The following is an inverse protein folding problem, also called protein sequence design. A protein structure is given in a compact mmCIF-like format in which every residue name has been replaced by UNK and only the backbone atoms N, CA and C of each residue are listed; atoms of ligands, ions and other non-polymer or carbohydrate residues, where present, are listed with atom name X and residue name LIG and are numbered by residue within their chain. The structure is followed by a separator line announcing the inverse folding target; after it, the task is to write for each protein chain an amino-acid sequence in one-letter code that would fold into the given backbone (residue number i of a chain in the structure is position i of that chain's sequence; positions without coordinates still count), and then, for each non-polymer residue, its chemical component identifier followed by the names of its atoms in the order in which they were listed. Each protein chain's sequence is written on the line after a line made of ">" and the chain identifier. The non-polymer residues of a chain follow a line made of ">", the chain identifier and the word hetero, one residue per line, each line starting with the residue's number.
data_IF_852724675585
#
_entry.id   IF_852724675585
#
_cell.length_a   1.000
_cell.length_b   1.000
_cell.length_c   1.000
_cell.angle_alpha   90.00
_cell.angle_beta   90.00
_cell.angle_gamma   90.00
#
_symmetry.space_group_name_H-M   'P 1'
#
loop_
_entity.id
_entity.type
_entity.pdbx_description
1 polymer ?
#
# COMPACT_ATOMS: atom_id res chain seq x y z
N UNK A 1 11.17 7.41 23.27
CA UNK A 1 12.06 8.12 22.15
C UNK A 1 10.03 7.66 21.30
N UNK A 2 9.41 6.28 21.33
CA UNK A 2 8.86 6.09 20.16
C UNK A 2 7.57 7.42 20.95
N UNK A 3 7.47 7.71 21.87
CA UNK A 3 6.35 8.61 22.30
C UNK A 3 6.63 10.45 21.69
N UNK A 4 8.63 10.44 21.96
CA UNK A 4 8.72 12.19 21.23
C UNK A 4 8.06 11.80 19.42
N UNK A 5 8.87 10.90 19.27
CA UNK A 5 8.60 10.68 18.10
C UNK A 5 6.97 10.81 17.35
N UNK A 6 6.05 10.33 18.26
CA UNK A 6 4.61 10.44 17.80
C UNK A 6 4.22 11.80 18.27
N UNK A 7 4.95 12.40 19.07
CA UNK A 7 4.23 14.01 19.55
C UNK A 7 4.78 14.93 18.49
N UNK A 8 5.99 14.69 17.94
CA UNK A 8 6.72 15.45 16.72
C UNK A 8 5.73 15.15 15.34
N UNK A 9 5.27 13.87 14.81
CA UNK A 9 4.94 13.33 13.90
C UNK A 9 2.91 14.20 13.77
N UNK A 10 2.53 13.56 15.08
CA UNK A 10 1.12 14.73 15.39
C UNK A 10 1.20 16.12 14.94
N UNK A 11 2.29 16.96 15.86
CA UNK A 11 2.58 18.33 15.78
C UNK A 11 2.47 18.99 13.84
N UNK A 12 3.73 17.80 13.21
CA UNK A 12 3.58 18.19 12.06
C UNK A 12 1.91 18.12 11.04
N UNK A 13 1.53 17.20 11.53
CA UNK A 13 0.18 16.39 10.81
C UNK A 13 -0.67 18.01 11.24
N UNK A 14 -0.87 18.66 12.07
CA UNK A 14 -1.25 19.88 13.03
C UNK A 14 -1.08 21.10 12.04
N UNK A 15 0.17 20.88 11.94
CA UNK A 15 0.47 22.37 10.79
C UNK A 15 0.36 22.02 9.35
N UNK A 16 -0.27 20.52 8.63
CA UNK A 16 -0.50 20.53 7.20
C UNK A 16 0.78 19.98 6.79
N UNK A 17 2.31 19.41 7.61
CA UNK A 17 3.11 18.89 6.87
C UNK A 17 2.87 17.46 6.51
N UNK A 18 3.26 17.13 5.09
CA UNK A 18 3.32 15.71 4.68
C UNK A 18 4.43 15.31 4.35
N UNK A 19 4.30 13.67 4.05
CA UNK A 19 5.58 12.86 3.82
C UNK A 19 6.33 12.97 2.41
N UNK A 20 5.53 13.87 1.82
CA UNK A 20 5.87 14.50 0.66
C UNK A 20 7.29 15.94 0.26
N UNK A 21 8.21 15.43 0.82
CA UNK A 21 9.33 16.55 0.66
C UNK A 21 9.27 17.32 -0.35
N UNK A 22 8.80 18.90 -0.58
CA UNK A 22 9.15 18.90 -1.27
C UNK A 22 7.95 19.17 -2.63
N UNK A 23 6.96 18.48 -2.58
CA UNK A 23 5.83 18.53 -3.28
C UNK A 23 4.33 18.61 -2.15
N UNK A 24 3.38 18.65 -2.83
CA UNK A 24 1.88 18.98 -1.98
C UNK A 24 1.22 17.35 -1.85
N UNK A 25 0.50 16.86 -1.08
CA UNK A 25 -0.39 16.19 -0.75
C UNK A 25 -1.25 15.86 -1.69
N UNK A 26 -1.74 15.70 -2.84
CA UNK A 26 -2.89 15.87 -3.69
C UNK A 26 -4.09 14.55 -3.42
N UNK A 27 -3.44 13.46 -2.98
CA UNK A 27 -3.70 12.13 -2.70
C UNK A 27 -2.86 10.94 -2.14
N UNK A 28 -4.05 10.42 -1.52
CA UNK A 28 -3.06 8.77 -0.95
C UNK A 28 -3.47 8.15 -0.88
N UNK A 29 -3.01 6.82 -1.24
CA UNK A 29 -2.26 5.62 -1.42
C UNK A 29 -2.38 4.68 -0.32
N UNK A 30 -2.70 3.45 -1.12
CA UNK A 30 -2.34 2.17 -0.14
C UNK A 30 -1.62 1.51 -1.29
N UNK A 31 -0.41 1.21 -0.90
CA UNK A 31 0.76 0.13 -1.48
C UNK A 31 0.10 -1.23 -1.25
N UNK A 32 -0.12 -2.05 -2.14
CA UNK A 32 -0.34 -3.49 -1.74
C UNK A 32 0.66 -4.55 -2.38
N UNK A 33 1.74 -5.36 -1.75
CA UNK A 33 2.85 -5.67 -1.93
C UNK A 33 3.70 -5.57 -1.26
N UNK A 34 4.74 -6.19 -2.14
CA UNK A 34 6.18 -6.30 -1.57
C UNK A 34 6.51 -4.66 -2.51
N UNK A 35 7.78 -4.28 -1.71
CA UNK A 35 8.04 -2.79 -3.07
C UNK A 35 9.19 -3.61 -4.41
N UNK A 36 8.97 -3.08 -5.47
CA UNK A 36 9.59 -3.05 -6.71
C UNK A 36 11.24 -2.66 -6.46
N UNK A 37 12.14 -3.54 -5.49
CA UNK A 37 13.24 -2.57 -5.30
C UNK A 37 14.38 -2.52 -6.25
N UNK A 38 14.82 -3.34 -7.88
CA UNK A 38 15.62 -2.31 -8.36
C UNK A 38 14.81 -1.15 -8.97
N UNK A 39 13.71 -0.66 -8.68
CA UNK A 39 13.33 0.29 -8.90
C UNK A 39 11.96 1.55 -8.23
N UNK A 40 13.25 0.95 -6.80
CA UNK A 40 12.35 1.77 -6.05
C UNK A 40 12.05 3.32 -5.84
N UNK A 41 13.72 4.04 -6.20
CA UNK A 41 13.44 4.88 -6.38
C UNK A 41 12.29 5.75 -7.70
N UNK A 42 12.30 4.92 -8.58
CA UNK A 42 11.40 5.30 -9.99
C UNK A 42 9.89 5.66 -9.53
N UNK A 43 9.85 4.18 -8.61
CA UNK A 43 8.00 4.39 -8.21
C UNK A 43 8.12 5.18 -7.63
N UNK A 44 8.54 5.36 -6.32
CA UNK A 44 8.28 6.67 -5.59
C UNK A 44 8.55 8.16 -5.97
N UNK A 45 9.10 8.14 -7.01
CA UNK A 45 10.05 9.80 -8.03
C UNK A 45 7.98 9.92 -8.36
N UNK A 46 7.45 8.95 -9.32
CA UNK A 46 6.77 9.11 -10.01
C UNK A 46 5.31 9.29 -9.19
N UNK A 47 5.12 8.54 -7.80
CA UNK A 47 4.01 9.25 -7.47
C UNK A 47 4.13 10.68 -7.03
N UNK A 48 5.40 10.72 -6.35
CA UNK A 48 5.28 12.30 -5.73
C UNK A 48 5.29 13.70 -7.16
N UNK A 49 5.37 13.14 -8.55
CA UNK A 49 5.45 13.75 -9.45
C UNK A 49 3.87 13.79 -9.67
N UNK A 50 3.46 13.25 -9.25
CA UNK A 50 1.37 13.54 -8.96
C UNK A 50 0.79 14.34 -7.88
N UNK A 51 1.55 13.85 -6.78
CA UNK A 51 1.28 14.48 -5.40
C UNK A 51 1.06 12.92 -4.82
N UNK A 52 1.20 12.28 -5.42
CA UNK A 52 0.21 10.52 -4.29
C UNK A 52 1.22 10.67 -3.50
N UNK A 53 0.77 10.17 -1.96
CA UNK A 53 1.44 9.87 -0.91
C UNK A 53 0.83 8.62 -1.32
N UNK A 54 2.21 7.72 -0.53
CA UNK A 54 1.84 6.29 0.27
C UNK A 54 1.78 6.28 1.59
N UNK A 55 0.12 6.22 2.11
CA UNK A 55 0.22 6.44 3.22
C UNK A 55 -0.35 5.03 4.13
N UNK A 56 -0.68 4.27 3.27
CA UNK A 56 -1.20 2.44 3.48
C UNK A 56 -0.39 2.13 2.92
N UNK A 57 -0.18 0.94 4.16
CA UNK A 57 0.73 -0.81 3.22
C UNK A 57 0.54 -1.84 3.77
N UNK A 58 0.25 -2.76 2.89
CA UNK A 58 0.55 -4.04 3.46
C UNK A 58 1.79 -4.72 3.81
N UNK A 59 2.46 -4.36 3.07
CA UNK A 59 4.04 -4.98 3.66
C UNK A 59 4.31 -4.55 4.89
N UNK A 60 4.33 -3.82 6.22
CA UNK A 60 5.04 -3.72 7.09
C UNK A 60 3.40 -3.90 8.19
N UNK A 61 2.88 -4.26 7.80
CA UNK A 61 1.57 -5.31 8.76
C UNK A 61 2.29 -6.76 8.91
N UNK A 62 2.83 -7.36 8.26
CA UNK A 62 3.55 -8.52 7.82
C UNK A 62 4.43 -8.55 9.16
N UNK A 63 4.80 -7.71 9.58
CA UNK A 63 6.03 -7.69 10.70
C UNK A 63 5.18 -6.98 11.96
N UNK A 64 4.65 -6.49 12.10
CA UNK A 64 3.60 -5.50 13.28
C UNK A 64 3.23 -6.80 14.28
N UNK A 65 3.57 -7.75 13.77
CA UNK A 65 3.27 -9.11 15.18
C UNK A 65 3.20 -8.66 16.76
N UNK A 66 2.31 -8.91 17.68
CA UNK A 66 2.48 -8.57 18.82
C UNK A 66 2.02 -10.07 19.36
N UNK A 67 3.13 -10.22 20.74
CA UNK A 67 3.29 -11.30 20.90
C UNK A 67 3.92 -11.53 22.24
N UNK A 68 3.88 -11.97 23.27
CA UNK A 68 4.54 -11.89 24.99
C UNK A 68 5.69 -12.55 24.31
N UNK A 69 7.10 -11.69 24.45
CA UNK A 69 8.42 -12.61 24.35
C UNK A 69 8.38 -13.96 24.82
N UNK A 70 8.94 -15.04 24.75
CA UNK A 70 8.80 -16.43 25.38
C UNK A 70 8.10 -17.11 25.06
N UNK A 71 6.63 -16.56 24.89
CA UNK A 71 5.37 -17.26 24.62
C UNK A 71 5.25 -17.78 23.41
N UNK A 72 5.39 -19.28 23.14
CA UNK A 72 5.62 -19.52 21.45
C UNK A 72 4.06 -19.83 21.30
N UNK A 73 3.10 -19.85 21.88
CA UNK A 73 1.95 -20.58 21.50
C UNK A 73 0.90 -18.91 21.01
N UNK A 74 1.23 -18.01 22.18
CA UNK A 74 1.14 -16.33 21.50
C UNK A 74 1.85 -15.79 19.69
N UNK A 75 2.86 -15.99 19.89
CA UNK A 75 3.47 -16.08 19.04
C UNK A 75 3.32 -16.73 17.64
N UNK A 76 2.54 -18.34 17.99
CA UNK A 76 2.60 -18.95 16.74
C UNK A 76 0.83 -18.38 16.27
N UNK A 77 0.11 -17.86 17.47
CA UNK A 77 -1.55 -17.23 16.88
C UNK A 77 -1.13 -15.65 16.08
N UNK A 78 0.20 -15.10 16.82
CA UNK A 78 -0.01 -14.08 15.84
C UNK A 78 0.25 -14.36 14.54
N UNK A 79 1.42 -15.13 14.14
CA UNK A 79 1.50 -15.25 12.65
C UNK A 79 0.33 -16.05 11.95
N UNK A 80 -0.31 -16.77 12.47
CA UNK A 80 -1.73 -16.91 11.61
C UNK A 80 -2.13 -16.05 11.24
N UNK A 81 -2.28 -14.89 11.80
CA UNK A 81 -2.78 -13.67 11.49
C UNK A 81 -1.84 -12.52 10.72
N UNK A 82 -0.82 -13.16 10.25
CA UNK A 82 -0.16 -12.50 9.40
C UNK A 82 -0.98 -12.76 7.74
N UNK A 83 -0.90 -11.32 6.88
CA UNK A 83 -1.47 -11.34 5.54
C UNK A 83 -1.34 -12.53 5.00
N UNK A 84 -0.62 -12.80 4.31
CA UNK A 84 -0.02 -14.06 3.93
C UNK A 84 -0.56 -15.66 4.15
N UNK A 85 -1.16 -15.21 5.47
CA UNK A 85 -1.99 -16.61 6.24
C UNK A 85 -3.20 -16.68 6.54
N UNK A 86 -4.14 -15.73 6.36
CA UNK A 86 -5.05 -15.06 6.04
C UNK A 86 -6.08 -16.15 5.20
N UNK A 87 -7.55 -15.92 4.78
CA UNK A 87 -8.19 -16.32 4.01
C UNK A 87 -8.37 -15.40 3.14
N UNK A 88 -8.87 -15.69 1.75
CA UNK A 88 -9.05 -14.43 1.32
C UNK A 88 -10.10 -13.58 1.67
N UNK A 89 -11.31 -13.39 2.60
CA UNK A 89 -11.89 -12.86 3.27
C UNK A 89 -11.00 -11.87 4.11
N UNK A 90 -9.92 -12.77 5.05
CA UNK A 90 -9.35 -12.08 5.90
C UNK A 90 -8.09 -11.10 5.00
N UNK A 91 -7.79 -11.18 4.08
CA UNK A 91 -6.85 -10.63 2.92
C UNK A 91 -7.62 -9.01 3.00
N UNK A 92 -9.22 -9.68 2.31
CA UNK A 92 -9.51 -8.62 1.92
C UNK A 92 -10.35 -7.27 2.99
N UNK A 93 -10.21 -8.04 4.08
CA UNK A 93 -10.30 -7.05 5.40
C UNK A 93 -9.55 -6.58 5.93
N UNK A 94 -8.15 -6.89 5.82
CA UNK A 94 -7.17 -6.32 6.20
C UNK A 94 -6.71 -5.12 5.60
N UNK A 95 -7.08 -5.05 4.36
CA UNK A 95 -6.92 -4.55 3.46
C UNK A 95 -7.92 -2.93 2.94
N UNK A 96 -8.72 -3.50 3.54
CA UNK A 96 -10.21 -2.15 4.16
C UNK A 96 -9.86 -1.45 5.24
N UNK A 97 -9.50 -2.22 6.32
CA UNK A 97 -8.76 -1.49 7.49
C UNK A 97 -7.44 -0.68 7.31
N UNK A 98 -6.81 -1.25 6.12
CA UNK A 98 -5.92 0.05 6.49
C UNK A 98 -6.21 1.14 5.13
N UNK A 99 -7.17 0.65 4.61
CA UNK A 99 -7.37 1.98 3.21
C UNK A 99 -8.46 2.88 4.22
N UNK A 100 -9.03 2.21 5.31
CA UNK A 100 -9.99 3.25 6.05
C UNK A 100 -8.98 4.26 7.00
N UNK A 101 -8.19 3.44 8.16
CA UNK A 101 -7.31 3.75 9.09
C UNK A 101 -6.40 4.90 8.23
N UNK A 102 -5.59 4.75 7.20
CA UNK A 102 -4.83 5.71 6.32
C UNK A 102 -5.83 6.90 5.33
N UNK A 103 -6.54 6.39 5.34
CA UNK A 103 -7.68 7.64 4.39
C UNK A 103 -7.34 7.69 2.75
N UNK A 104 -6.83 6.85 2.14
CA UNK A 104 -6.55 6.09 0.64
C UNK A 104 -7.66 6.47 -0.11
N UNK A 105 -7.44 7.63 -1.14
CA UNK A 105 -8.12 7.37 -2.32
C UNK A 105 -8.31 6.60 -3.20
N UNK A 106 -7.11 6.06 -3.58
CA UNK A 106 -6.60 4.93 -4.26
C UNK A 106 -5.95 3.94 -3.86
N UNK A 107 -5.89 2.94 -4.27
CA UNK A 107 -4.90 1.36 -4.43
C UNK A 107 -4.34 1.53 -5.46
N UNK A 108 -2.39 1.14 -5.19
CA UNK A 108 -1.61 0.49 -5.93
C UNK A 108 -1.18 -1.02 -5.98
N UNK A 109 -1.33 -2.21 -6.87
CA UNK A 109 -1.47 -3.36 -6.18
C UNK A 109 -0.45 -3.82 -7.19
N UNK A 110 0.94 -4.05 -6.49
CA UNK A 110 2.63 -4.50 -7.41
C UNK A 110 2.19 -5.78 -8.03
N UNK A 111 1.84 -6.42 -8.55
CA UNK A 111 1.75 -8.04 -9.28
C UNK A 111 2.89 -8.49 -9.75
N UNK A 112 3.31 -9.10 -8.21
CA UNK A 112 5.00 -9.43 -8.05
C UNK A 112 5.10 -10.66 -9.07
N UNK A 113 5.81 -11.13 -9.39
CA UNK A 113 5.90 -12.10 -10.80
C UNK A 113 6.59 -13.28 -10.51
N UNK A 114 7.80 -13.26 -9.07
CA UNK A 114 8.27 -14.29 -8.87
C UNK A 114 7.47 -14.55 -7.25
N UNK A 115 6.18 -14.18 -7.31
CA UNK A 115 5.80 -14.62 -5.70
C UNK A 115 4.13 -15.47 -6.18
N UNK A 116 3.67 -16.06 -6.52
CA UNK A 116 2.74 -16.74 -6.47
C UNK A 116 1.54 -16.59 -5.50
N UNK A 117 1.60 -16.98 -4.47
CA UNK A 117 1.22 -16.38 -3.41
C UNK A 117 0.50 -14.92 -2.93
N UNK A 118 1.55 -14.20 -3.22
CA UNK A 118 1.02 -12.55 -3.52
C UNK A 118 0.10 -12.14 -4.96
N UNK A 119 0.48 -13.03 -5.86
CA UNK A 119 -0.12 -12.61 -7.39
C UNK A 119 -1.52 -13.08 -7.26
N UNK A 120 -1.33 -14.55 -6.62
CA UNK A 120 -2.62 -15.52 -7.04
C UNK A 120 -4.13 -15.08 -6.65
N UNK A 121 -4.41 -14.18 -5.54
CA UNK A 121 -5.54 -13.52 -5.04
C UNK A 121 -5.66 -12.33 -5.34
N UNK A 122 -4.81 -11.60 -5.71
CA UNK A 122 -4.79 -10.09 -6.32
C UNK A 122 -5.73 -9.68 -6.73
N UNK A 123 -5.90 -9.98 -7.95
CA UNK A 123 -7.49 -9.93 -8.44
C UNK A 123 -9.23 -9.80 -8.21
N UNK A 124 -9.00 -10.86 -7.04
CA UNK A 124 -10.34 -10.73 -6.61
C UNK A 124 -10.37 -10.08 -5.38
N UNK A 125 -8.93 -9.71 -4.66
CA UNK A 125 -8.72 -8.37 -3.85
C UNK A 125 -9.80 -7.17 -4.43
N UNK A 126 -8.61 -7.12 -5.58
CA UNK A 126 -9.34 -5.76 -6.25
C UNK A 126 -10.23 -5.72 -6.93
N UNK A 127 -11.15 -6.84 -7.32
CA UNK A 127 -12.47 -6.56 -7.59
C UNK A 127 -12.97 -6.32 -6.46
N UNK A 128 -12.90 -6.99 -5.14
CA UNK A 128 -13.71 -6.86 -3.81
C UNK A 128 -13.53 -5.88 -3.30
N UNK A 129 -11.74 -4.95 -3.15
CA UNK A 129 -12.33 -3.70 -2.69
C UNK A 129 -13.02 -2.38 -3.76
N UNK A 130 -12.76 -2.72 -5.17
CA UNK A 130 -13.20 -1.78 -6.08
C UNK A 130 -15.11 -1.19 -5.84
N UNK A 131 -15.33 -2.83 -5.56
CA UNK A 131 -17.22 -2.92 -5.58
C UNK A 131 -17.56 -2.47 -4.22
N UNK A 132 -17.09 -2.76 -2.77
CA UNK A 132 -17.20 -2.22 -1.41
C UNK A 132 -17.00 -1.09 -1.20
N UNK A 133 -15.69 -0.27 -1.70
CA UNK A 133 -15.41 0.99 -1.48
C UNK A 133 -15.73 2.26 -2.21
N UNK A 134 -16.01 1.69 -3.60
CA UNK A 134 -16.09 2.47 -5.02
C UNK A 134 -14.84 3.28 -5.10
N UNK A 135 -13.19 2.43 -4.46
CA UNK A 135 -12.11 3.14 -4.48
C UNK A 135 -11.31 2.62 -6.47
N UNK A 136 -10.39 3.44 -6.77
CA UNK A 136 -9.91 3.84 -7.82
C UNK A 136 -8.77 2.70 -7.44
N UNK A 137 -8.50 1.29 -8.40
CA UNK A 137 -7.09 0.30 -8.20
C UNK A 137 -6.57 0.57 -9.49
N UNK A 138 -5.38 0.90 -9.57
CA UNK A 138 -4.67 0.30 -10.42
C UNK A 138 -3.23 -1.53 -10.18
N UNK A 139 -3.00 -1.84 -11.26
CA UNK A 139 -2.27 -2.73 -11.07
C UNK A 139 -1.22 -2.81 -11.94
N UNK A 140 0.34 -2.85 -11.78
CA UNK A 140 1.48 -2.93 -12.06
C UNK A 140 2.06 -3.95 -12.58
N UNK A 141 2.64 -5.05 -13.33
CA UNK A 141 3.94 -6.05 -13.16
C UNK A 141 4.99 -5.78 -12.63
N UNK A 142 5.62 -6.08 -12.15
CA UNK A 142 6.69 -5.96 -11.74
C UNK A 142 7.79 -7.58 -10.54
N UNK A 143 8.41 -6.89 -10.16
CA UNK A 143 9.35 -8.06 -9.78
C UNK A 143 10.01 -7.36 -8.38
N UNK A 144 9.80 -8.52 -6.98
CA UNK A 144 10.68 -8.10 -5.90
C UNK A 144 12.54 -7.33 -6.12
N UNK A 145 12.83 -8.50 -6.73
CA UNK A 145 14.28 -8.63 -7.46
C UNK A 145 14.94 -8.71 -8.56
N UNK A 146 13.82 -9.27 -9.87
CA UNK A 146 14.40 -9.16 -11.08
C UNK A 146 13.83 -7.49 -11.95
N UNK A 147 14.82 -6.99 -12.25
CA UNK A 147 14.57 -5.88 -13.10
C UNK A 147 14.07 -5.99 -14.46
N UNK A 148 13.75 -7.21 -14.76
CA UNK A 148 13.05 -7.79 -16.01
C UNK A 148 12.24 -7.43 -16.49
N UNK A 149 11.32 -7.61 -15.31
CA UNK A 149 9.98 -7.89 -15.18
C UNK A 149 9.23 -6.44 -14.81
N UNK A 150 9.60 -5.49 -15.56
CA UNK A 150 9.33 -3.98 -14.71
C UNK A 150 9.48 -3.02 -15.94
N UNK A 151 8.74 -2.35 -16.51
CA UNK A 151 8.40 -1.23 -17.61
C UNK A 151 8.29 0.27 -17.25
N UNK A 152 9.19 0.57 -17.04
CA UNK A 152 8.83 2.27 -16.14
C UNK A 152 7.63 2.91 -16.81
N UNK A 153 7.78 2.95 -18.39
CA UNK A 153 6.81 3.70 -19.05
C UNK A 153 5.17 3.27 -18.47
N UNK A 154 5.00 1.86 -18.54
CA UNK A 154 3.42 1.63 -18.30
C UNK A 154 3.29 1.47 -16.58
N UNK A 155 4.21 1.76 -16.09
CA UNK A 155 4.37 2.06 -14.23
C UNK A 155 3.57 4.08 -14.62
N UNK A 156 4.43 4.42 -15.08
CA UNK A 156 4.37 5.38 -15.36
C UNK A 156 2.68 6.04 -15.55
N UNK A 157 2.27 5.41 -17.08
CA UNK A 157 0.63 5.34 -17.49
C UNK A 157 -0.34 4.82 -16.73
N UNK A 158 -0.27 3.79 -16.01
CA UNK A 158 -0.80 3.00 -15.19
C UNK A 158 -1.30 4.25 -13.55
N UNK A 159 -0.07 5.14 -12.86
CA UNK A 159 -0.12 5.86 -12.18
C UNK A 159 -0.97 7.36 -12.55
N UNK A 160 -0.47 7.42 -13.64
CA UNK A 160 -1.52 8.91 -14.33
C UNK A 160 -3.05 8.26 -14.69
N UNK A 161 -3.21 7.40 -15.16
CA UNK A 161 -4.46 7.09 -15.33
C UNK A 161 -5.36 6.69 -13.63
N UNK A 162 -4.16 6.26 -12.58
CA UNK A 162 -5.01 6.04 -11.36
C UNK A 162 -5.32 7.35 -10.79
N UNK A 163 -4.59 8.71 -11.05
CA UNK A 163 -4.57 10.37 -10.80
C UNK A 163 -5.61 10.60 -11.18
N UNK A 164 -6.23 10.48 -12.33
CA UNK A 164 -7.48 10.60 -13.40
C UNK A 164 -8.82 10.47 -12.21
N UNK A 165 -8.40 9.07 -12.26
CA UNK A 165 -9.66 8.25 -11.68
C UNK A 165 -9.87 8.92 -10.17
N UNK A 166 -9.18 9.31 -9.44
CA UNK A 166 -9.22 9.52 -8.00
C UNK A 166 -9.75 11.37 -7.94
N UNK A 167 -9.03 11.54 -9.30
CA UNK A 167 -9.65 13.11 -9.33
C UNK A 167 -11.39 13.09 -9.81
N UNK A 168 -11.53 12.35 -10.62
CA UNK A 168 -13.17 12.21 -10.95
C UNK A 168 -13.80 11.60 -9.78
N UNK A 169 -13.30 11.56 -8.96
CA UNK A 169 -13.97 10.76 -7.55
C UNK A 169 -14.22 11.82 -6.72
N UNK A 170 -13.25 12.40 -6.54
CA UNK A 170 -13.22 14.02 -5.57
C UNK A 170 -14.06 14.30 -6.68
N UNK A 171 -14.30 15.27 -7.74
CA UNK A 171 -15.31 16.14 -8.27
C UNK A 171 -16.86 15.51 -8.85
N UNK A 172 -16.73 14.34 -8.17
CA UNK A 172 -19.00 14.32 -8.34
C UNK A 172 -19.23 13.62 -7.44
#
# INVERSE_FOLDING_TARGET
>A
TFRKLKEELLGKIERGECGLKGADENYRIMWDGIACWPYLSHTYKTLKNYGVNMTGSTYPSAWALRYTPGNLEEMARAYTGMGNNLSLQGQIDLRKSIIQETKCDGVVMHMNRSCKMCDFLQYEIGQDLQKSLHIPITTFDGDQADPRNYSKAQYETRIEALVEMMEERKNG
#
